data_IF_501139915574
#
_entry.id   IF_501139915574
#
_cell.length_a   1.000
_cell.length_b   1.000
_cell.length_c   1.000
_cell.angle_alpha   90.00
_cell.angle_beta   90.00
_cell.angle_gamma   90.00
#
_symmetry.space_group_name_H-M   'P 1'
#
loop_
_entity.id
_entity.type
_entity.pdbx_description
1 polymer ?
#
# COMPACT_ATOMS: atom_id res chain seq x y z
N UNK A 1 11.35 -8.28 21.72
CA UNK A 1 10.82 -8.29 20.12
C UNK A 1 10.43 -9.12 19.56
N UNK A 2 9.66 -8.78 18.58
CA UNK A 2 8.76 -9.45 17.84
C UNK A 2 9.56 -10.54 16.77
N UNK A 3 8.86 -11.44 16.35
CA UNK A 3 9.51 -12.27 15.85
C UNK A 3 8.88 -12.35 14.40
N UNK A 4 8.90 -12.40 12.86
CA UNK A 4 8.68 -12.15 11.46
C UNK A 4 8.71 -13.28 11.58
N UNK A 5 7.43 -14.15 10.44
CA UNK A 5 7.55 -15.86 10.43
C UNK A 5 8.38 -15.57 8.93
N UNK A 6 8.98 -14.91 8.47
CA UNK A 6 9.31 -15.66 6.93
C UNK A 6 10.93 -16.12 6.96
N UNK A 7 10.89 -17.40 6.56
CA UNK A 7 11.84 -17.84 5.92
C UNK A 7 12.66 -17.83 4.88
N UNK A 8 13.96 -17.94 4.80
CA UNK A 8 15.18 -17.63 3.96
C UNK A 8 14.53 -18.84 2.22
N UNK A 9 14.72 -18.27 1.30
CA UNK A 9 15.62 -16.85 1.12
C UNK A 9 14.59 -15.47 1.50
N UNK A 10 13.62 -15.79 1.73
CA UNK A 10 12.56 -14.58 1.66
C UNK A 10 13.32 -13.70 3.38
N UNK A 11 13.49 -14.62 4.30
CA UNK A 11 13.72 -13.64 5.22
C UNK A 11 14.77 -12.83 5.18
N UNK A 12 16.00 -12.98 4.10
CA UNK A 12 16.84 -12.10 3.91
C UNK A 12 16.58 -10.87 3.18
N UNK A 13 15.40 -10.26 2.94
CA UNK A 13 14.69 -9.10 2.50
C UNK A 13 14.67 -8.45 3.50
N UNK A 14 14.63 -8.94 4.73
CA UNK A 14 14.09 -8.16 5.87
C UNK A 14 15.30 -6.96 6.25
N UNK A 15 16.83 -7.83 6.20
CA UNK A 15 18.47 -7.62 6.65
C UNK A 15 19.32 -7.35 5.19
N UNK A 16 18.28 -7.09 3.75
CA UNK A 16 19.07 -6.64 2.80
C UNK A 16 20.07 -5.22 2.91
N UNK A 17 19.42 -4.46 3.01
CA UNK A 17 19.76 -2.99 3.50
C UNK A 17 18.91 -2.36 3.27
N UNK A 18 19.34 -0.72 2.75
CA UNK A 18 18.27 0.53 2.82
C UNK A 18 18.27 0.12 1.22
N UNK A 19 17.18 0.90 1.05
CA UNK A 19 16.49 1.36 -0.05
C UNK A 19 17.47 2.75 -0.90
N UNK A 20 17.54 3.41 0.53
CA UNK A 20 17.72 5.14 0.03
C UNK A 20 19.20 4.94 -1.08
N UNK A 21 18.58 6.33 -1.68
CA UNK A 21 19.87 6.42 -2.64
C UNK A 21 19.45 5.14 -4.13
N UNK A 22 19.15 4.37 -4.07
CA UNK A 22 18.39 3.78 -5.10
C UNK A 22 17.81 3.95 -6.27
N UNK A 23 17.83 4.24 -7.68
CA UNK A 23 17.20 4.27 -8.46
C UNK A 23 16.47 2.63 -9.29
N UNK A 24 15.45 2.82 -9.99
CA UNK A 24 15.20 2.20 -10.49
C UNK A 24 16.36 1.46 -11.66
N UNK A 25 17.34 2.04 -12.01
CA UNK A 25 18.50 1.32 -13.15
C UNK A 25 19.22 0.25 -12.23
N UNK A 26 19.09 1.08 -10.51
CA UNK A 26 20.24 -0.05 -9.63
C UNK A 26 19.67 -0.45 -8.85
N UNK A 27 18.16 -1.13 -9.19
CA UNK A 27 17.94 -2.31 -8.28
C UNK A 27 18.49 -3.43 -8.38
N UNK A 28 18.89 -4.58 -7.67
CA UNK A 28 19.70 -5.37 -7.58
C UNK A 28 19.12 -6.67 -7.87
N UNK A 29 19.36 -7.70 -8.53
CA UNK A 29 19.53 -8.76 -8.85
C UNK A 29 18.45 -10.02 -8.15
N UNK A 30 17.65 -9.22 -7.04
CA UNK A 30 17.48 -10.16 -6.01
C UNK A 30 16.53 -11.73 -6.40
N UNK A 31 16.35 -11.71 -7.46
CA UNK A 31 16.27 -13.29 -8.03
C UNK A 31 17.41 -13.96 -7.75
N UNK A 32 18.70 -13.45 -8.78
CA UNK A 32 19.68 -14.57 -8.68
C UNK A 32 20.29 -14.06 -7.39
N UNK A 33 20.51 -13.24 -6.92
CA UNK A 33 21.51 -13.07 -5.85
C UNK A 33 20.93 -13.74 -4.25
N UNK A 34 19.63 -13.96 -4.52
CA UNK A 34 18.81 -14.66 -2.92
C UNK A 34 18.48 -15.84 -3.75
N UNK A 35 18.74 -16.40 -5.09
CA UNK A 35 17.96 -17.48 -5.17
C UNK A 35 16.49 -17.69 -5.12
N UNK A 36 15.79 -16.34 -5.43
CA UNK A 36 14.22 -16.27 -5.43
C UNK A 36 13.74 -16.88 -6.45
N UNK A 37 12.69 -18.40 -6.60
CA UNK A 37 12.31 -18.61 -7.58
C UNK A 37 10.48 -18.26 -7.19
N UNK A 38 9.97 -19.50 -8.05
CA UNK A 38 8.07 -19.28 -8.10
C UNK A 38 7.44 -19.55 -6.84
N UNK A 39 8.11 -20.39 -6.07
CA UNK A 39 7.57 -21.16 -4.72
C UNK A 39 7.46 -20.33 -4.10
N UNK A 40 8.46 -18.84 -3.95
CA UNK A 40 8.58 -18.06 -2.89
C UNK A 40 7.46 -16.71 -3.08
N UNK A 41 6.79 -17.01 -4.40
CA UNK A 41 5.79 -15.95 -4.57
C UNK A 41 4.72 -15.27 -3.42
N UNK A 42 3.69 -16.57 -2.45
CA UNK A 42 3.22 -16.54 -1.77
C UNK A 42 3.75 -16.00 -0.61
N UNK A 43 5.07 -15.92 0.26
CA UNK A 43 5.86 -15.52 1.41
C UNK A 43 6.32 -13.99 1.03
N UNK A 44 6.81 -13.79 -0.82
CA UNK A 44 6.73 -12.55 -0.60
C UNK A 44 6.06 -11.48 -1.20
N UNK A 45 4.62 -11.84 -1.47
CA UNK A 45 3.19 -11.07 -1.57
C UNK A 45 2.50 -11.04 0.05
N UNK A 46 2.86 -11.90 1.40
CA UNK A 46 2.73 -11.59 2.39
C UNK A 46 3.79 -10.46 3.32
N UNK A 47 4.81 -10.53 2.45
CA UNK A 47 6.06 -9.61 3.48
C UNK A 47 5.58 -8.18 2.29
N UNK A 48 4.86 -7.98 1.86
CA UNK A 48 4.59 -6.62 1.00
C UNK A 48 3.41 -6.26 1.81
N UNK A 49 2.78 -7.15 2.11
CA UNK A 49 1.81 -6.55 2.87
C UNK A 49 1.48 -6.82 4.56
N UNK A 50 2.72 -7.02 5.01
CA UNK A 50 3.16 -7.10 6.56
C UNK A 50 2.13 -5.85 7.30
N UNK A 51 1.54 -5.90 7.97
CA UNK A 51 0.86 -4.89 8.61
C UNK A 51 2.26 -4.48 9.61
N UNK A 52 2.88 -5.32 10.09
CA UNK A 52 3.75 -5.11 11.40
C UNK A 52 5.02 -3.89 10.47
N UNK A 53 5.18 -4.39 8.91
CA UNK A 53 6.18 -3.47 8.85
C UNK A 53 5.65 -2.06 8.14
N UNK A 54 4.39 -2.49 7.74
CA UNK A 54 3.44 -1.43 7.41
C UNK A 54 3.09 -0.10 8.57
N UNK A 55 3.13 -0.28 10.05
CA UNK A 55 3.56 0.39 10.88
C UNK A 55 4.36 1.37 10.87
N UNK A 56 5.85 0.82 10.53
CA UNK A 56 6.62 2.15 10.87
C UNK A 56 6.55 3.13 9.72
N UNK A 57 5.49 3.04 9.23
CA UNK A 57 5.50 3.99 8.20
C UNK A 57 4.23 5.03 8.41
N UNK A 58 3.61 4.70 9.97
CA UNK A 58 2.29 5.57 9.82
C UNK A 58 2.92 6.36 11.31
N UNK A 59 3.37 7.66 10.72
CA UNK A 59 3.17 8.90 11.36
C UNK A 59 2.30 9.39 13.04
N UNK A 60 0.94 8.90 12.88
CA UNK A 60 0.35 8.75 13.79
C UNK A 60 0.65 7.55 14.72
N UNK A 61 1.66 6.69 14.82
CA UNK A 61 1.77 5.68 15.83
C UNK A 61 3.03 6.06 16.36
N UNK A 62 3.05 6.58 17.66
CA UNK A 62 4.21 6.61 18.95
C UNK A 62 5.83 5.66 18.89
N UNK A 63 6.95 6.03 18.64
CA UNK A 63 7.90 5.05 18.76
C UNK A 63 7.55 3.92 19.77
N UNK A 64 7.01 4.42 20.42
CA UNK A 64 7.24 3.60 21.44
C UNK A 64 6.18 2.58 21.71
N UNK A 65 5.10 2.80 20.61
CA UNK A 65 4.13 1.58 20.76
C UNK A 65 4.34 0.76 19.40
N UNK A 66 5.27 1.24 18.54
CA UNK A 66 6.19 0.67 17.36
C UNK A 66 6.68 -0.93 18.18
N UNK A 67 5.85 -2.34 17.33
CA UNK A 67 6.69 -3.63 17.26
C UNK A 67 8.22 -3.41 17.72
N UNK A 68 9.16 -4.06 18.56
CA UNK A 68 10.17 -4.10 18.87
C UNK A 68 11.10 -5.01 17.91
N UNK A 69 12.07 -5.07 16.45
CA UNK A 69 12.70 -5.85 15.82
C UNK A 69 13.63 -6.16 16.02
N UNK A 70 14.65 -7.18 15.43
CA UNK A 70 15.73 -6.93 15.53
C UNK A 70 16.56 -5.97 14.91
N UNK A 71 17.38 -5.39 15.55
CA UNK A 71 18.09 -4.02 14.63
C UNK A 71 18.61 -4.16 13.33
N UNK A 72 19.10 -5.55 13.67
CA UNK A 72 19.02 -5.77 11.67
C UNK A 72 18.22 -5.84 10.31
N UNK A 73 17.03 -5.80 11.05
CA UNK A 73 15.58 -5.39 10.08
C UNK A 73 15.56 -4.01 9.69
N UNK A 74 15.41 -3.92 8.49
CA UNK A 74 14.92 -2.52 7.42
C UNK A 74 13.77 -2.71 7.57
N UNK A 75 12.69 -2.66 8.65
CA UNK A 75 11.28 -2.20 8.10
C UNK A 75 10.48 -1.68 6.89
N UNK A 76 11.24 -0.11 6.87
CA UNK A 76 10.78 0.35 5.80
C UNK A 76 11.30 -0.11 4.28
N UNK A 77 12.52 -0.72 4.02
CA UNK A 77 13.14 -1.42 2.83
C UNK A 77 12.65 -2.91 2.44
N UNK A 78 12.26 -3.75 3.61
CA UNK A 78 11.80 -4.84 3.62
C UNK A 78 10.55 -5.18 2.27
N UNK A 79 9.27 -4.08 2.48
CA UNK A 79 7.87 -4.31 1.76
C UNK A 79 8.98 -3.91 0.21
N UNK A 80 10.04 -3.18 0.08
CA UNK A 80 10.18 -2.47 -0.90
C UNK A 80 11.17 -3.71 -1.73
N UNK A 81 12.00 -4.18 -1.18
CA UNK A 81 12.99 -5.37 -1.66
C UNK A 81 12.07 -6.51 -2.45
N UNK A 82 10.87 -6.85 -1.50
CA UNK A 82 9.75 -8.23 -1.83
C UNK A 82 8.93 -7.40 -2.96
N UNK A 83 8.34 -6.03 -3.29
CA UNK A 83 7.63 -6.08 -4.76
C UNK A 83 8.69 -5.69 -5.85
N UNK A 84 10.36 -5.55 -5.30
CA UNK A 84 10.90 -5.81 -6.88
C UNK A 84 11.32 -6.97 -7.10
N UNK A 85 11.65 -7.97 -6.28
CA UNK A 85 11.64 -9.38 -6.60
C UNK A 85 10.65 -9.98 -6.84
N UNK A 86 9.01 -9.25 -6.70
CA UNK A 86 7.91 -10.00 -7.35
C UNK A 86 7.47 -9.46 -8.95
N UNK A 87 8.47 -8.32 -9.23
CA UNK A 87 8.56 -7.84 -10.41
C UNK A 87 8.79 -8.83 -11.21
N UNK A 88 10.63 -8.74 -10.67
CA UNK A 88 11.48 -9.70 -11.39
C UNK A 88 11.06 -11.25 -11.50
N UNK A 89 10.34 -11.55 -10.75
CA UNK A 89 9.76 -12.64 -10.92
C UNK A 89 8.49 -13.16 -12.02
N UNK A 90 8.35 -11.56 -12.71
CA UNK A 90 6.75 -11.35 -13.29
C UNK A 90 5.38 -12.16 -12.92
N UNK A 91 5.26 -11.91 -11.61
CA UNK A 91 4.41 -12.54 -10.40
C UNK A 91 2.99 -12.00 -10.74
N UNK A 92 2.51 -12.94 -11.68
CA UNK A 92 0.75 -12.14 -11.80
C UNK A 92 0.23 -12.35 -10.80
N UNK A 93 0.32 -13.00 -9.95
CA UNK A 93 -0.62 -13.69 -8.50
C UNK A 93 -0.39 -12.34 -7.36
N UNK A 94 0.66 -11.78 -7.54
CA UNK A 94 0.82 -10.41 -6.85
C UNK A 94 -0.26 -9.32 -7.40
N UNK A 95 -0.34 -8.88 -8.44
CA UNK A 95 -1.13 -7.66 -9.14
C UNK A 95 -1.84 -7.56 -8.51
N UNK A 96 -2.76 -8.23 -7.77
CA UNK A 96 -3.91 -7.27 -7.04
C UNK A 96 -3.69 -6.47 -5.70
N UNK A 97 -2.61 -7.37 -5.43
CA UNK A 97 -1.98 -7.12 -3.74
C UNK A 97 -1.04 -5.94 -4.14
N UNK A 98 -0.19 -5.42 -5.06
CA UNK A 98 1.09 -4.66 -5.39
C UNK A 98 -0.42 -3.31 -5.63
N UNK A 99 -1.78 -3.62 -6.39
CA UNK A 99 -2.53 -2.26 -6.32
C UNK A 99 -3.35 -1.90 -5.06
N UNK A 100 -3.11 -2.96 -4.40
CA UNK A 100 -4.07 -2.68 -2.98
C UNK A 100 -2.84 -1.40 -2.26
N UNK A 101 -1.74 -1.83 -2.37
CA UNK A 101 -0.74 -1.41 -1.73
C UNK A 101 -0.31 0.01 -2.48
N UNK A 102 -0.41 0.29 -3.50
CA UNK A 102 -0.13 1.58 -4.41
C UNK A 102 -1.93 2.66 -4.36
N UNK A 103 -2.77 1.87 -3.64
CA UNK A 103 -4.24 2.78 -3.01
C UNK A 103 -4.46 2.94 -1.91
N UNK A 104 -3.73 2.11 -1.20
CA UNK A 104 -3.60 2.28 0.75
C UNK A 104 -2.59 2.53 1.01
N UNK A 105 -1.54 2.74 0.57
CA UNK A 105 -0.34 3.54 1.26
C UNK A 105 0.27 4.55 0.36
N UNK A 106 -0.22 5.82 1.10
CA UNK A 106 0.33 7.33 0.92
C UNK A 106 2.27 7.68 1.43
N UNK A 107 2.37 6.55 0.48
CA UNK A 107 4.28 6.58 0.35
C UNK A 107 4.91 6.80 -1.07
N UNK A 108 5.69 7.50 -1.18
CA UNK A 108 5.93 8.55 -2.54
C UNK A 108 6.99 7.04 -3.33
N UNK A 109 7.22 6.11 -2.50
CA UNK A 109 8.20 5.16 -3.16
C UNK A 109 6.79 4.03 -3.93
N UNK A 110 5.98 3.40 -3.32
CA UNK A 110 4.90 2.99 -4.03
C UNK A 110 4.54 4.20 -5.44
N UNK A 111 4.39 4.95 -5.28
CA UNK A 111 4.09 5.68 -6.69
C UNK A 111 5.33 5.68 -7.65
N UNK A 112 6.31 5.47 -7.48
CA UNK A 112 7.86 5.70 -8.21
C UNK A 112 7.47 4.58 -8.74
N UNK A 113 7.95 3.72 -7.92
CA UNK A 113 8.28 2.01 -8.01
C UNK A 113 7.33 1.01 -8.41
N UNK A 114 5.96 1.27 -8.07
CA UNK A 114 5.25 0.10 -8.27
C UNK A 114 4.83 0.03 -9.81
N UNK A 115 4.80 1.18 -10.38
CA UNK A 115 4.24 1.45 -12.27
C UNK A 115 5.45 0.57 -12.82
N UNK A 116 7.35 0.53 -12.45
CA UNK A 116 8.05 -0.02 -12.95
C UNK A 116 8.06 -1.66 -12.73
N UNK A 117 7.57 -1.51 -11.46
CA UNK A 117 7.19 -3.17 -10.94
C UNK A 117 5.93 -3.82 -11.76
N UNK A 118 5.24 -3.16 -11.95
CA UNK A 118 3.87 -3.56 -13.54
C UNK A 118 4.06 -3.68 -14.40
N UNK A 119 5.30 -3.09 -15.05
CA UNK A 119 6.22 -3.20 -15.98
C UNK A 119 7.13 -4.39 -16.20
N UNK A 120 8.04 -4.77 -15.16
CA UNK A 120 8.29 -5.75 -15.52
C UNK A 120 7.43 -7.23 -15.50
N UNK A 121 6.23 -6.93 -14.80
CA UNK A 121 5.32 -8.15 -14.80
C UNK A 121 4.64 -8.53 -16.02
N UNK A 122 4.26 -7.27 -16.81
CA UNK A 122 4.30 -6.98 -18.14
C UNK A 122 2.58 -7.04 -18.37
N UNK A 123 2.07 -7.54 -19.65
CA UNK A 123 0.64 -6.85 -19.93
C UNK A 123 -0.30 -7.74 -18.88
N UNK A 124 -0.71 -8.62 -18.52
CA UNK A 124 -1.20 -9.12 -17.26
C UNK A 124 -2.01 -7.67 -16.43
N UNK A 125 -0.73 -6.97 -15.95
CA UNK A 125 -0.99 -6.13 -15.01
C UNK A 125 -1.86 -4.66 -15.36
N UNK A 126 -1.93 -4.54 -16.89
CA UNK A 126 -2.87 -3.47 -17.51
C UNK A 126 -4.17 -3.84 -17.69
N UNK A 127 -4.64 -5.96 -17.80
CA UNK A 127 -5.48 -6.03 -18.07
C UNK A 127 -6.34 -6.25 -16.63
N UNK A 128 -5.70 -6.04 -15.49
CA UNK A 128 -6.18 -6.23 -14.19
C UNK A 128 -6.56 -4.79 -13.80
N UNK A 129 -5.65 -3.61 -14.25
CA UNK A 129 -5.75 -2.16 -13.64
C UNK A 129 -7.35 -1.20 -14.70
N UNK A 130 -7.88 -2.17 -15.57
CA UNK A 130 -8.93 -1.77 -15.65
C UNK A 130 -10.04 -1.35 -14.80
N UNK A 131 -10.92 -0.30 -14.31
CA UNK A 131 -11.82 -0.28 -13.31
C UNK A 131 -13.10 -0.80 -13.77
N UNK A 132 -13.73 -2.08 -13.13
CA UNK A 132 -14.76 -2.70 -13.53
C UNK A 132 -15.75 -1.43 -13.77
N UNK A 133 -16.01 -1.37 -14.94
CA UNK A 133 -17.13 -0.73 -15.50
C UNK A 133 -18.30 -1.01 -14.73
N UNK A 134 -18.48 -0.47 -13.11
CA UNK A 134 -19.61 -1.39 -12.68
C UNK A 134 -21.23 0.03 -13.48
N UNK A 135 -21.52 -0.65 -14.72
CA UNK A 135 -22.44 0.19 -15.19
C UNK A 135 -23.55 0.03 -14.29
N UNK A 136 -23.94 1.37 -13.72
CA UNK A 136 -25.32 1.09 -13.24
C UNK A 136 -26.35 0.87 -13.64
N UNK A 137 -27.03 -0.06 -13.36
CA UNK A 137 -28.38 -0.39 -14.25
C UNK A 137 -29.46 0.67 -13.88
N UNK A 138 -29.14 1.89 -14.75
CA UNK A 138 -30.05 2.64 -14.70
C UNK A 138 -31.62 2.28 -14.97
N UNK A 139 -32.24 1.63 -13.90
CA UNK A 139 -33.57 1.33 -13.68
C UNK A 139 -34.12 2.85 -13.91
N UNK A 140 -34.08 3.50 -15.04
CA UNK A 140 -34.97 4.55 -15.10
C UNK A 140 -36.46 4.37 -15.31
N UNK A 141 -36.79 3.70 -14.77
CA UNK A 141 -38.67 3.20 -14.71
C UNK A 141 -38.93 4.69 -14.85
N UNK A 142 -39.30 5.17 -15.97
CA UNK A 142 -40.57 6.07 -16.05
C UNK A 142 -41.92 5.77 -16.03
N UNK A 143 -42.27 6.77 -14.61
CA UNK A 143 -43.68 6.32 -13.95
C UNK A 143 -44.03 8.10 -14.60
N UNK A 144 -45.46 7.83 -15.04
CA UNK A 144 -46.27 9.34 -14.89
C UNK A 144 -47.39 8.74 -15.61
N UNK A 145 -48.60 8.77 -15.35
CA UNK A 145 -49.48 8.69 -13.99
C UNK A 145 -50.79 8.00 -14.92
N UNK A 146 -51.60 6.99 -14.00
CA UNK A 146 -53.15 6.87 -13.84
C UNK A 146 -53.50 6.86 -12.41
N UNK A 147 -53.86 7.86 -12.31
CA UNK A 147 -55.44 8.54 -11.89
C UNK A 147 -56.03 7.60 -11.00
N UNK A 148 -56.29 7.27 -9.67
CA UNK A 148 -57.57 6.78 -9.34
C UNK A 148 -57.25 6.80 -7.57
N UNK A 149 -58.32 7.77 -6.92
CA UNK A 149 -58.79 7.27 -5.46
C UNK A 149 -58.25 7.71 -4.22
N UNK A 150 -58.28 8.72 -3.56
CA UNK A 150 -58.90 8.33 -2.25
C UNK A 150 -59.33 8.10 -1.49
N UNK A 151 -59.52 7.54 -0.23
CA UNK A 151 -59.43 8.68 0.84
C UNK A 151 -58.24 8.10 1.85
N UNK A 152 -58.15 9.17 2.88
CA UNK A 152 -58.14 9.22 4.51
C UNK A 152 -57.41 8.32 5.27
N UNK A 153 -56.71 8.32 6.66
CA UNK A 153 -56.82 9.58 7.32
C UNK A 153 -55.87 8.42 8.44
N UNK A 154 -54.62 9.45 8.99
CA UNK A 154 -53.82 9.70 10.42
C UNK A 154 -52.63 10.50 10.66
N UNK A 155 -52.39 10.91 11.47
CA UNK A 155 -50.69 11.40 11.08
C UNK A 155 -49.53 10.80 11.67
N UNK A 156 -48.76 11.84 11.83
CA UNK A 156 -47.46 11.66 12.80
C UNK A 156 -46.26 12.76 12.18
N UNK A 157 -46.50 13.78 12.94
CA UNK A 157 -45.20 14.60 12.90
C UNK A 157 -44.00 14.19 13.27
N UNK A 158 -43.05 14.42 12.56
CA UNK A 158 -41.48 14.12 12.75
C UNK A 158 -40.97 15.25 12.30
N UNK A 159 -39.80 16.01 13.81
CA UNK A 159 -39.00 16.95 13.63
C UNK A 159 -37.32 16.11 13.68
N UNK A 160 -36.47 17.16 13.13
CA UNK A 160 -35.51 16.91 13.57
C UNK A 160 -35.04 16.30 12.32
N UNK A 161 -33.01 16.78 11.88
CA UNK A 161 -32.31 17.74 12.62
C UNK A 161 -31.46 18.09 11.31
N UNK A 162 -30.73 19.10 11.41
CA UNK A 162 -29.88 19.93 10.62
C UNK A 162 -28.16 18.90 11.03
N UNK A 163 -27.22 18.42 10.26
CA UNK A 163 -25.96 18.29 10.34
C UNK A 163 -25.43 18.91 9.41
N UNK A 164 -24.49 19.97 9.68
CA UNK A 164 -23.50 20.32 8.69
C UNK A 164 -22.36 20.54 9.45
N UNK A 165 -21.33 20.94 8.41
CA UNK A 165 -19.59 20.46 8.62
C UNK A 165 -18.88 19.19 8.16
N UNK A 166 -18.86 19.30 7.08
CA UNK A 166 -17.00 20.49 6.03
C UNK A 166 -15.98 20.34 6.86
N UNK A 167 -15.22 19.64 6.68
CA UNK A 167 -13.36 20.09 7.15
C UNK A 167 -12.97 21.37 7.86
N UNK A 168 -11.80 20.87 8.47
CA UNK A 168 -10.91 21.75 7.90
C UNK A 168 -9.65 20.25 8.07
N UNK A 169 -8.60 20.77 7.55
CA UNK A 169 -6.89 20.26 7.74
C UNK A 169 -6.29 21.63 7.65
N UNK A 170 -4.98 21.55 8.70
CA UNK A 170 -4.14 22.72 8.34
C UNK A 170 -3.25 21.98 7.70
N UNK A 171 -2.28 22.51 6.90
CA UNK A 171 -0.87 22.58 6.26
C UNK A 171 0.01 22.97 7.00
N UNK A 172 0.51 22.24 6.91
CA UNK A 172 2.50 22.55 6.94
C UNK A 172 3.03 21.26 6.38
N UNK A 173 3.49 21.95 5.17
CA UNK A 173 4.92 22.60 4.37
C UNK A 173 5.89 21.69 5.12
N UNK A 174 6.79 20.81 4.36
CA UNK A 174 7.63 21.09 4.13
C UNK A 174 9.16 21.55 4.89
N UNK A 175 10.25 20.92 5.03
CA UNK A 175 11.24 21.16 5.66
C UNK A 175 12.23 20.20 5.28
N UNK A 176 13.20 20.65 3.85
CA UNK A 176 14.14 20.64 3.53
C UNK A 176 15.56 21.01 4.65
N UNK A 177 16.46 20.27 4.25
CA UNK A 177 18.25 20.69 4.54
C UNK A 177 17.76 20.25 6.24
N UNK A 178 18.97 18.73 6.27
CA UNK A 178 19.93 18.44 7.69
C UNK A 178 20.87 19.37 6.79
N UNK A 179 22.13 19.82 7.86
CA UNK A 179 22.94 19.20 7.62
C UNK A 179 23.77 18.30 8.91
N UNK A 180 24.16 17.08 8.73
CA UNK A 180 25.65 16.45 9.11
C UNK A 180 25.59 16.60 10.29
N UNK A 181 25.99 15.47 11.08
CA UNK A 181 26.30 15.23 12.07
C UNK A 181 28.16 14.87 11.82
N UNK A 182 28.69 14.99 12.29
CA UNK A 182 30.62 14.47 12.31
C UNK A 182 30.35 13.22 13.49
N UNK A 183 30.82 12.36 13.22
CA UNK A 183 31.32 11.44 14.14
C UNK A 183 32.50 11.12 13.67
N UNK A 184 33.58 11.86 14.33
CA UNK A 184 35.05 11.28 14.47
C UNK A 184 35.30 10.09 15.71
N UNK A 185 35.67 9.01 15.39
CA UNK A 185 36.33 8.01 16.05
C UNK A 185 37.72 8.23 16.94
N UNK A 186 37.61 7.75 18.00
CA UNK A 186 38.79 7.49 19.10
C UNK A 186 39.76 7.00 18.40
N UNK A 187 41.06 7.64 18.56
CA UNK A 187 42.40 7.29 19.20
C UNK A 187 42.89 8.51 20.16
#
# INVERSE_FOLDING_TARGET
MVTLPYQPPVSDLLTYGSCEGSTIKSWPNYVEALALTADHIPALIELVQDATLWQFWDEDIPEADLPELDPAIEPFSAPIHAWRALGQLKAIAAIPVLIQVLVQQDVDWCWEELPEVFGLIGPAAIALSKPRSQTPTSQMSRSSPSVTALPKLLGCTLTAATIASERSRPAWLCRSSTPRREWQHLL
#
